data_IF_616556422626
#
_entry.id   IF_616556422626
#
_cell.length_a   1.000
_cell.length_b   1.000
_cell.length_c   1.000
_cell.angle_alpha   90.00
_cell.angle_beta   90.00
_cell.angle_gamma   90.00
#
_symmetry.space_group_name_H-M   'P 1'
#
loop_
_entity.id
_entity.type
_entity.pdbx_description
1 polymer ?
#
# COMPACT_ATOMS: atom_id res chain seq x y z
N UNK A 1 4.32 56.66 6.78
CA UNK A 1 3.43 56.78 5.90
C UNK A 1 2.86 56.29 4.29
N UNK A 2 2.64 55.50 3.76
CA UNK A 2 1.86 54.71 2.38
C UNK A 2 3.14 54.99 1.24
N UNK A 3 3.87 53.63 1.11
CA UNK A 3 3.65 53.22 -0.57
C UNK A 3 2.51 52.11 -0.62
N UNK A 4 1.72 51.96 -1.09
CA UNK A 4 0.72 50.81 -1.93
C UNK A 4 1.13 50.94 -3.82
N UNK A 5 1.53 50.62 -4.42
CA UNK A 5 1.25 50.57 -5.49
C UNK A 5 2.66 49.07 -5.76
N UNK A 6 2.52 48.23 -6.56
CA UNK A 6 1.65 48.03 -7.45
C UNK A 6 0.87 46.58 -7.44
N UNK A 7 -0.58 46.63 -7.74
CA UNK A 7 -1.17 45.31 -7.68
C UNK A 7 -0.78 44.60 -9.20
N UNK A 8 0.32 43.66 -9.26
CA UNK A 8 0.67 42.67 -10.26
C UNK A 8 -0.24 41.47 -10.50
N UNK A 9 -0.85 41.54 -11.72
CA UNK A 9 -2.41 40.40 -12.23
C UNK A 9 -1.20 39.67 -12.82
N UNK A 10 -0.04 39.33 -12.28
CA UNK A 10 0.30 38.16 -13.55
C UNK A 10 0.50 37.03 -12.43
N UNK A 11 0.13 35.83 -12.79
CA UNK A 11 0.24 34.48 -12.55
C UNK A 11 -0.63 33.95 -11.47
N UNK A 12 -1.96 33.88 -11.71
CA UNK A 12 -2.83 32.79 -11.32
C UNK A 12 -1.87 31.59 -11.82
N UNK A 13 -1.19 30.73 -10.80
CA UNK A 13 -1.01 29.07 -10.91
C UNK A 13 -2.77 28.52 -11.56
N UNK A 14 -2.69 28.21 -12.73
CA UNK A 14 -3.85 27.83 -13.16
C UNK A 14 -3.99 26.50 -12.34
N UNK A 15 -5.35 26.29 -11.54
CA UNK A 15 -5.51 25.36 -10.91
C UNK A 15 -5.87 24.20 -11.22
N UNK A 16 -4.79 23.07 -11.60
CA UNK A 16 -5.32 21.91 -12.11
C UNK A 16 -6.41 21.38 -12.39
N UNK A 17 -7.44 21.09 -12.85
CA UNK A 17 -8.70 20.20 -12.70
C UNK A 17 -8.30 19.11 -11.65
N UNK A 18 -7.42 18.54 -11.49
CA UNK A 18 -7.38 17.40 -10.62
C UNK A 18 -6.74 17.99 -9.36
N UNK A 19 -6.41 19.37 -8.86
CA UNK A 19 -6.01 19.97 -7.98
C UNK A 19 -7.20 20.21 -7.18
N UNK A 20 -8.28 21.09 -7.58
CA UNK A 20 -9.47 20.98 -7.38
C UNK A 20 -10.41 19.82 -6.73
N UNK A 21 -10.16 18.77 -7.60
CA UNK A 21 -10.94 17.11 -6.93
C UNK A 21 -10.47 16.87 -5.94
N UNK A 22 -9.12 16.81 -6.06
CA UNK A 22 -8.54 16.42 -4.62
C UNK A 22 -8.81 17.04 -3.53
N UNK A 23 -8.27 18.38 -3.63
CA UNK A 23 -8.79 18.96 -2.61
C UNK A 23 -10.23 19.13 -2.00
N UNK A 24 -11.44 18.89 -3.08
CA UNK A 24 -12.84 18.43 -2.88
C UNK A 24 -12.40 17.08 -1.88
N UNK A 25 -12.18 15.97 -2.49
CA UNK A 25 -12.33 14.93 -1.97
C UNK A 25 -11.61 14.55 -0.57
N UNK A 26 -10.15 15.35 -0.22
CA UNK A 26 -9.97 15.63 0.89
C UNK A 26 -10.77 16.20 1.93
N UNK A 27 -11.76 17.11 1.82
CA UNK A 27 -12.37 17.90 2.71
C UNK A 27 -13.66 16.85 2.82
N UNK A 28 -14.21 16.34 2.05
CA UNK A 28 -15.36 15.42 2.18
C UNK A 28 -15.10 13.78 2.91
N UNK A 29 -13.84 13.66 2.53
CA UNK A 29 -13.19 12.25 2.63
C UNK A 29 -14.05 11.12 1.59
N UNK A 30 -14.70 11.75 0.25
CA UNK A 30 -15.18 11.09 -0.64
C UNK A 30 -15.14 12.01 -1.66
N UNK A 31 -14.98 11.24 -3.19
CA UNK A 31 -14.95 11.97 -4.06
C UNK A 31 -16.29 12.31 -4.74
N UNK A 32 -15.94 13.61 -5.46
CA UNK A 32 -17.37 14.45 -6.18
C UNK A 32 -17.87 13.16 -6.89
N UNK A 33 -19.03 12.96 -7.24
CA UNK A 33 -20.36 12.84 -7.80
C UNK A 33 -19.65 12.14 -9.45
N UNK A 34 -19.14 11.54 -9.97
CA UNK A 34 -18.69 11.19 -11.23
C UNK A 34 -17.43 11.38 -11.80
N UNK A 35 -16.83 11.82 -10.10
CA UNK A 35 -15.19 10.89 -10.44
C UNK A 35 -14.95 9.67 -10.56
N UNK A 36 -15.98 8.71 -9.76
CA UNK A 36 -15.19 7.36 -10.01
C UNK A 36 -15.57 6.80 -11.25
N UNK A 37 -16.61 7.36 -11.86
CA UNK A 37 -17.01 7.31 -13.18
C UNK A 37 -16.25 7.74 -14.02
N UNK A 38 -15.43 8.44 -14.33
CA UNK A 38 -14.16 9.03 -14.54
C UNK A 38 -13.35 8.10 -14.71
N UNK A 39 -12.94 8.24 -13.25
CA UNK A 39 -11.69 6.81 -12.73
C UNK A 39 -11.89 5.33 -13.80
N UNK A 40 -13.15 5.10 -13.66
CA UNK A 40 -13.19 3.51 -13.93
C UNK A 40 -12.91 3.87 -15.61
N UNK A 41 -13.36 4.66 -16.39
CA UNK A 41 -12.92 4.82 -17.93
C UNK A 41 -11.40 5.22 -18.28
N UNK A 42 -10.78 6.40 -17.48
CA UNK A 42 -9.46 6.66 -17.54
C UNK A 42 -8.46 5.51 -16.99
N UNK A 43 -8.78 4.94 -15.72
CA UNK A 43 -7.81 3.89 -15.95
C UNK A 43 -7.78 2.68 -16.47
N UNK A 44 -8.52 2.27 -17.69
CA UNK A 44 -8.62 1.44 -18.44
C UNK A 44 -7.74 1.72 -19.77
N UNK A 45 -7.43 2.73 -19.77
CA UNK A 45 -6.66 3.08 -20.61
C UNK A 45 -5.28 3.62 -20.06
N UNK A 46 -5.01 4.38 -19.13
CA UNK A 46 -4.19 4.66 -18.08
C UNK A 46 -2.43 3.70 -17.88
N UNK A 47 -1.47 3.93 -18.44
CA UNK A 47 -0.12 3.23 -18.20
C UNK A 47 0.30 3.81 -16.90
N UNK A 48 0.11 4.58 -16.09
CA UNK A 48 0.66 4.86 -14.74
C UNK A 48 1.50 6.24 -14.66
N UNK A 49 1.74 6.68 -15.94
CA UNK A 49 2.56 7.55 -15.89
C UNK A 49 1.75 9.46 -15.55
N UNK A 50 1.24 9.75 -16.73
CA UNK A 50 0.41 11.12 -16.68
C UNK A 50 -0.26 11.50 -15.51
N UNK A 51 0.02 12.34 -14.88
CA UNK A 51 -1.23 12.98 -13.47
C UNK A 51 -0.58 11.73 -12.52
N UNK A 52 0.06 10.88 -12.63
CA UNK A 52 0.23 9.87 -11.39
C UNK A 52 -0.10 10.04 -10.10
N UNK A 53 0.46 11.44 -9.20
CA UNK A 53 -0.12 11.67 -7.94
C UNK A 53 -1.38 12.05 -7.70
N UNK A 54 -1.92 12.37 -8.92
CA UNK A 54 -3.23 12.92 -8.84
C UNK A 54 -4.23 12.03 -9.11
N UNK A 55 -4.04 10.97 -9.80
CA UNK A 55 -4.69 9.57 -10.41
C UNK A 55 -4.85 9.04 -9.28
N UNK A 56 -3.94 8.52 -8.03
CA UNK A 56 -3.39 7.76 -6.93
C UNK A 56 -4.27 8.26 -6.08
N UNK A 57 -4.12 9.88 -5.82
CA UNK A 57 -4.89 10.49 -4.79
C UNK A 57 -6.71 10.45 -4.78
N UNK A 58 -6.88 10.26 -5.88
CA UNK A 58 -8.54 10.26 -6.57
C UNK A 58 -9.01 8.80 -6.43
N UNK A 59 -8.01 7.74 -6.68
CA UNK A 59 -8.17 6.45 -6.61
C UNK A 59 -8.15 5.99 -5.07
N UNK A 60 -7.55 6.77 -4.06
CA UNK A 60 -7.46 6.22 -2.31
C UNK A 60 -8.93 6.51 -1.76
N UNK A 61 -9.97 7.37 -2.45
CA UNK A 61 -11.00 8.33 -1.99
C UNK A 61 -12.29 6.98 -2.81
N UNK A 62 -12.19 5.98 -3.36
CA UNK A 62 -13.07 5.43 -4.36
C UNK A 62 -13.83 4.89 -3.21
N UNK A 63 -15.35 5.04 -3.47
CA UNK A 63 -16.25 4.74 -2.53
C UNK A 63 -15.94 2.79 -2.43
N UNK A 64 -16.36 2.18 -0.96
CA UNK A 64 -16.67 0.94 -0.61
C UNK A 64 -18.37 0.59 -1.24
N UNK A 65 -18.94 1.50 -1.87
CA UNK A 65 -20.55 0.72 -2.28
C UNK A 65 -20.32 0.37 -3.65
N UNK A 66 -19.01 0.38 -4.18
CA UNK A 66 -18.86 -0.01 -5.63
C UNK A 66 -17.46 -1.20 -5.57
N UNK A 67 -17.38 -1.64 -4.29
CA UNK A 67 -16.46 -2.96 -4.14
C UNK A 67 -15.98 -3.98 -5.48
N UNK A 68 -16.88 -4.43 -6.31
CA UNK A 68 -16.95 -5.70 -7.50
C UNK A 68 -16.25 -4.41 -8.46
N UNK A 69 -17.15 -3.44 -8.72
CA UNK A 69 -16.42 -2.70 -9.91
C UNK A 69 -14.78 -1.83 -9.35
N UNK A 70 -14.59 -1.31 -8.07
CA UNK A 70 -13.35 -0.82 -7.58
C UNK A 70 -12.12 -1.81 -7.97
N UNK A 71 -12.51 -3.65 -7.44
CA UNK A 71 -11.90 -4.46 -8.30
C UNK A 71 -11.61 -4.45 -9.45
N UNK A 72 -12.78 -4.55 -10.42
CA UNK A 72 -12.46 -4.55 -12.20
C UNK A 72 -12.30 -3.12 -13.09
N UNK A 73 -12.70 -1.94 -12.40
CA UNK A 73 -12.35 -0.82 -12.99
C UNK A 73 -11.10 0.03 -12.24
N UNK A 74 -10.56 -0.17 -11.20
CA UNK A 74 -9.34 0.45 -10.61
C UNK A 74 -8.47 -0.47 -10.09
N UNK A 75 -8.48 -1.92 -9.66
CA UNK A 75 -7.53 -2.73 -8.98
C UNK A 75 -7.25 -3.32 -10.31
N UNK A 76 -7.42 -3.89 -11.19
CA UNK A 76 -6.74 -4.49 -12.30
C UNK A 76 -6.36 -3.49 -13.19
N UNK A 77 -6.25 -2.44 -13.70
CA UNK A 77 -5.59 -1.66 -14.50
C UNK A 77 -4.39 -1.59 -13.01
N UNK A 78 -4.61 -1.07 -11.97
CA UNK A 78 -3.76 -0.58 -10.76
C UNK A 78 -2.56 -1.74 -10.78
N UNK A 79 -3.05 -3.11 -10.77
CA UNK A 79 -2.39 -4.84 -10.69
C UNK A 79 -1.51 -4.51 -11.99
N UNK A 80 -1.86 -3.88 -13.10
CA UNK A 80 -0.77 -4.60 -14.19
C UNK A 80 0.30 -3.06 -14.19
N UNK A 81 -0.46 -1.96 -13.76
CA UNK A 81 0.83 -1.13 -13.63
C UNK A 81 2.00 -1.68 -12.54
N UNK A 82 1.28 -2.39 -11.43
CA UNK A 82 2.01 -2.87 -10.39
C UNK A 82 2.82 -4.08 -11.26
N UNK A 83 2.41 -4.48 -12.21
CA UNK A 83 3.40 -5.82 -12.54
C UNK A 83 4.58 -5.16 -13.17
N UNK A 84 4.46 -4.50 -14.05
CA UNK A 84 5.15 -3.80 -15.12
C UNK A 84 6.16 -2.87 -14.79
N UNK A 85 5.34 -2.20 -14.05
CA UNK A 85 5.76 -0.91 -13.20
C UNK A 85 7.74 -1.29 -12.88
N UNK A 86 8.23 0.04 -12.52
CA UNK A 86 9.42 0.16 -11.29
C UNK A 86 9.02 0.25 -10.07
N UNK A 87 10.06 -0.50 -9.22
CA UNK A 87 10.15 -0.70 -7.83
C UNK A 87 9.68 0.77 -7.23
N UNK A 88 9.83 1.97 -7.82
CA UNK A 88 8.72 3.39 -7.41
C UNK A 88 7.68 3.37 -7.73
N UNK A 89 7.05 2.94 -8.62
CA UNK A 89 5.64 2.98 -9.39
C UNK A 89 5.34 1.70 -8.39
N UNK A 90 5.83 0.77 -8.01
CA UNK A 90 5.21 -0.12 -7.00
C UNK A 90 4.75 0.53 -5.41
N UNK A 91 5.60 1.15 -5.01
CA UNK A 91 5.63 1.90 -3.99
C UNK A 91 4.42 3.09 -3.79
N UNK A 92 4.08 3.56 -4.43
CA UNK A 92 3.50 4.39 -4.92
C UNK A 92 2.02 3.92 -4.65
N UNK A 93 2.05 2.56 -5.48
CA UNK A 93 0.89 1.85 -5.75
C UNK A 93 0.38 1.50 -4.42
N UNK A 94 1.03 0.57 -3.73
CA UNK A 94 0.93 0.32 -2.12
C UNK A 94 1.16 1.57 -1.23
N UNK A 95 0.95 2.80 -1.31
CA UNK A 95 0.82 3.60 -0.61
C UNK A 95 -0.18 3.91 -1.02
N UNK A 96 -0.61 4.08 -2.57
CA UNK A 96 -2.39 4.85 -2.79
C UNK A 96 -3.17 3.92 -2.30
N UNK A 97 -2.86 2.01 -2.26
CA UNK A 97 -4.28 0.99 -1.68
C UNK A 97 -3.88 1.13 0.17
N UNK A 98 -2.91 1.46 0.23
CA UNK A 98 -2.81 1.73 1.82
C UNK A 98 -3.80 2.99 2.36
N UNK A 99 -3.39 3.79 1.89
CA UNK A 99 -4.72 5.11 1.62
C UNK A 99 -6.34 4.79 1.65
N UNK A 100 -6.74 4.06 0.29
CA UNK A 100 -7.78 3.25 0.06
C UNK A 100 -8.03 2.45 1.31
N UNK A 101 -7.70 1.62 1.98
CA UNK A 101 -7.77 0.46 2.75
C UNK A 101 -7.95 1.32 3.62
N UNK A 102 -7.22 1.90 4.24
CA UNK A 102 -7.66 3.31 5.45
C UNK A 102 -8.74 3.54 5.39
N UNK A 103 -9.08 4.02 4.05
CA UNK A 103 -10.47 4.87 3.92
C UNK A 103 -11.66 3.88 4.22
N UNK A 104 -11.90 2.77 3.43
CA UNK A 104 -12.91 1.70 3.69
C UNK A 104 -12.52 1.60 4.99
N UNK A 105 -11.73 1.07 5.69
CA UNK A 105 -12.20 0.33 7.54
C UNK A 105 -12.34 1.78 7.85
N UNK A 106 -12.16 2.68 7.54
CA UNK A 106 -12.99 3.95 8.26
C UNK A 106 -14.37 4.42 8.21
N UNK A 107 -14.83 4.11 6.77
CA UNK A 107 -15.95 4.41 6.41
C UNK A 107 -16.93 3.05 7.43
N UNK A 108 -16.40 1.88 7.24
CA UNK A 108 -16.80 0.47 8.33
C UNK A 108 -17.07 0.62 9.60
N UNK A 109 -16.04 1.32 9.86
CA UNK A 109 -15.97 1.69 11.55
C UNK A 109 -17.97 2.56 11.57
N UNK A 110 -17.49 3.58 11.43
CA UNK A 110 -18.29 4.26 11.12
C UNK A 110 -19.97 4.52 11.41
N UNK A 111 -20.32 3.17 10.15
CA UNK A 111 -21.20 2.74 10.32
C UNK A 111 -21.72 1.64 11.12
N UNK A 112 -20.73 1.23 12.20
CA UNK A 112 -20.72 0.46 12.90
C UNK A 112 -20.85 0.79 14.05
N UNK A 113 -20.47 2.02 14.39
CA UNK A 113 -20.67 2.58 15.75
C UNK A 113 -22.39 3.57 15.33
N UNK A 114 -23.12 3.13 14.36
CA UNK A 114 -24.28 3.57 14.71
C UNK A 114 -24.76 4.99 14.24
N UNK A 115 -23.69 5.87 13.51
CA UNK A 115 -23.49 6.85 12.79
C UNK A 115 -24.40 7.29 11.74
N UNK A 116 -25.82 7.26 12.01
CA UNK A 116 -26.83 7.44 11.45
C UNK A 116 -26.18 8.31 9.53
N UNK A 117 -26.21 7.02 8.56
CA UNK A 117 -25.65 7.55 7.49
C UNK A 117 -25.68 8.96 6.97
N UNK A 118 -24.88 9.98 6.83
CA UNK A 118 -25.16 10.74 5.77
C UNK A 118 -24.65 9.99 4.56
N UNK A 119 -26.03 9.43 3.76
CA UNK A 119 -26.53 8.65 3.28
C UNK A 119 -25.68 8.86 1.36
N UNK A 120 -24.56 8.60 1.62
CA UNK A 120 -23.79 8.83 0.23
C UNK A 120 -24.61 9.70 -0.53
N UNK A 121 -24.17 10.72 -1.30
CA UNK A 121 -24.70 11.92 -2.32
C UNK A 121 -24.91 10.84 -3.92
N UNK A 122 -23.97 9.49 -3.72
CA UNK A 122 -23.91 8.69 -4.55
C UNK A 122 -24.92 7.61 -5.30
N UNK A 123 -25.26 8.58 -6.50
CA UNK A 123 -26.43 7.45 -7.00
C UNK A 123 -26.18 6.19 -7.05
N UNK A 124 -27.72 5.34 -6.60
CA UNK A 124 -27.84 4.12 -6.98
C UNK A 124 -26.74 3.03 -7.59
N UNK A 125 -26.24 2.43 -7.21
CA UNK A 125 -26.03 1.16 -7.83
C UNK A 125 -26.17 -0.65 -7.06
N UNK A 126 -26.52 -1.45 -7.28
CA UNK A 126 -27.61 -1.77 -6.62
C UNK A 126 -26.50 -3.36 -5.95
N UNK A 127 -25.76 -3.00 -5.59
CA UNK A 127 -24.48 -4.36 -5.09
C UNK A 127 -24.16 -3.85 -4.09
N UNK A 128 -25.03 -4.11 -2.97
CA UNK A 128 -24.43 -3.90 -1.60
C UNK A 128 -23.58 -5.02 -0.90
N UNK A 129 -22.24 -4.52 -1.64
CA UNK A 129 -21.16 -5.65 -0.88
C UNK A 129 -21.15 -5.38 0.54
N UNK A 130 -21.47 -6.45 1.53
CA UNK A 130 -20.53 -6.14 3.00
C UNK A 130 -19.75 -5.29 2.98
N UNK A 131 -19.47 -4.30 3.92
CA UNK A 131 -18.34 -3.29 4.31
C UNK A 131 -17.18 -4.40 4.89
N UNK A 132 -17.03 -5.34 5.61
CA UNK A 132 -16.48 -6.31 6.24
C UNK A 132 -15.50 -6.80 5.15
N UNK A 133 -16.39 -7.80 4.23
CA UNK A 133 -16.17 -8.39 3.21
C UNK A 133 -15.09 -7.75 2.08
N UNK A 134 -15.72 -6.17 1.86
CA UNK A 134 -14.79 -5.47 0.52
C UNK A 134 -13.36 -5.37 1.66
N UNK A 135 -13.41 -4.46 2.37
CA UNK A 135 -12.00 -4.26 3.49
C UNK A 135 -10.89 -6.16 2.76
N UNK A 136 -11.61 -7.07 3.89
CA UNK A 136 -11.07 -8.26 3.61
C UNK A 136 -10.42 -8.57 2.08
N UNK A 137 -11.25 -8.33 1.12
CA UNK A 137 -10.77 -8.36 -0.26
C UNK A 137 -9.55 -7.73 -0.55
N UNK A 138 -9.67 -6.41 -0.17
CA UNK A 138 -8.76 -5.57 -0.17
C UNK A 138 -7.37 -5.81 0.11
N UNK A 139 -7.81 -6.03 2.09
CA UNK A 139 -6.24 -6.69 2.57
C UNK A 139 -5.78 -7.96 1.74
N UNK A 140 -6.45 -8.76 1.35
CA UNK A 140 -5.59 -9.70 0.80
C UNK A 140 -5.00 -9.27 -0.81
N UNK A 141 -6.05 -8.47 -1.63
CA UNK A 141 -5.28 -7.96 -2.73
C UNK A 141 -3.88 -7.47 -2.02
N UNK A 142 -3.61 -6.32 -1.43
CA UNK A 142 -2.60 -5.43 -1.08
C UNK A 142 -1.63 -6.72 -0.34
N UNK A 143 -1.99 -7.87 0.28
CA UNK A 143 -1.10 -8.84 0.89
C UNK A 143 -0.49 -10.08 -0.31
N UNK A 144 -1.56 -10.25 -1.12
CA UNK A 144 -0.71 -10.79 -2.42
C UNK A 144 0.00 -9.79 -2.95
N UNK A 145 0.07 -8.40 -3.18
CA UNK A 145 0.93 -7.39 -3.98
C UNK A 145 2.57 -7.69 -3.08
N UNK A 146 2.25 -7.55 -2.37
CA UNK A 146 3.51 -7.39 -1.13
C UNK A 146 4.37 -8.86 -1.20
N UNK A 147 3.80 -10.22 -1.40
CA UNK A 147 4.12 -10.90 -1.79
C UNK A 147 4.77 -11.76 -2.83
N UNK A 148 4.42 -10.63 -3.84
CA UNK A 148 4.94 -10.76 -5.01
C UNK A 148 6.75 -9.54 -5.19
N UNK A 149 6.55 -8.50 -4.71
CA UNK A 149 7.49 -7.40 -4.69
C UNK A 149 8.80 -8.40 -4.67
N UNK A 150 9.18 -9.23 -3.76
CA UNK A 150 10.72 -9.96 -3.60
C UNK A 150 10.68 -11.09 -4.94
N UNK A 151 9.94 -11.37 -5.66
CA UNK A 151 9.74 -12.29 -6.52
C UNK A 151 10.62 -11.11 -8.20
N UNK A 152 10.20 -10.03 -7.58
CA UNK A 152 10.46 -9.16 -9.24
C UNK A 152 12.25 -8.78 -8.47
N UNK A 153 12.19 -8.08 -7.39
CA UNK A 153 13.51 -7.36 -7.17
C UNK A 153 14.15 -8.57 -5.99
N UNK A 154 13.81 -9.78 -5.59
CA UNK A 154 15.10 -10.35 -4.64
C UNK A 154 15.00 -9.75 -3.28
N UNK A 155 15.96 -9.54 -3.29
CA UNK A 155 16.44 -8.98 -1.80
C UNK A 155 15.40 -7.63 -1.71
N UNK A 156 14.51 -7.44 -0.62
CA UNK A 156 13.38 -6.26 -0.52
C UNK A 156 14.45 -4.93 -0.23
N UNK A 157 14.37 -3.75 -0.92
CA UNK A 157 15.28 -2.57 -0.27
C UNK A 157 14.31 -1.93 0.43
N UNK A 158 15.51 -1.23 1.14
CA UNK A 158 14.87 -0.18 2.72
C UNK A 158 13.20 0.25 1.93
N UNK A 159 13.18 1.31 0.85
CA UNK A 159 12.38 2.25 0.75
C UNK A 159 11.00 1.40 0.27
N UNK A 160 10.36 -0.08 -0.23
CA UNK A 160 9.62 -0.86 0.02
C UNK A 160 9.39 -1.18 1.10
N UNK A 161 10.09 -1.99 1.94
CA UNK A 161 10.12 -2.40 3.28
C UNK A 161 9.31 -1.37 4.03
N UNK A 162 9.76 0.14 3.75
CA UNK A 162 9.28 0.71 4.83
C UNK A 162 7.45 1.66 4.07
N UNK A 163 7.62 1.39 3.04
CA UNK A 163 5.92 1.68 2.31
C UNK A 163 4.95 0.35 3.05
N UNK A 164 5.66 -1.27 3.05
CA UNK A 164 4.93 -1.88 3.59
C UNK A 164 4.73 -2.11 4.99
N UNK A 165 5.65 -1.58 5.51
CA UNK A 165 5.97 -1.40 7.45
C UNK A 165 4.56 -0.37 7.96
N UNK A 166 4.79 0.99 6.68
CA UNK A 166 3.94 1.97 7.02
C UNK A 166 2.33 1.67 7.06
N UNK A 167 1.97 0.75 6.03
CA UNK A 167 0.92 -0.04 6.21
C UNK A 167 0.36 -1.04 6.49
N UNK A 168 1.48 -1.99 7.83
CA UNK A 168 1.35 -2.40 8.78
C UNK A 168 0.88 -1.62 9.87
N UNK A 169 1.42 -0.58 10.20
CA UNK A 169 1.27 0.17 11.34
C UNK A 169 0.11 1.04 11.47
N UNK A 170 -0.50 1.34 9.58
CA UNK A 170 -2.21 1.62 9.67
C UNK A 170 -2.75 0.87 10.15
N UNK A 171 -2.71 -0.93 9.93
CA UNK A 171 -3.48 -1.27 10.45
C UNK A 171 -3.57 -1.36 11.97
N UNK A 172 -2.65 -1.72 12.30
CA UNK A 172 -2.26 -1.44 14.04
C UNK A 172 -3.14 -0.28 14.98
N UNK A 173 -2.89 0.78 13.85
CA UNK A 173 -3.07 2.32 14.97
C UNK A 173 -4.61 2.08 14.73
N UNK A 174 -5.38 1.42 13.47
CA UNK A 174 -6.49 1.92 13.42
C UNK A 174 -7.53 0.88 14.31
N UNK A 175 -7.23 -0.52 14.74
CA UNK A 175 -7.24 -1.45 15.43
C UNK A 175 -7.15 -1.25 16.78
N UNK A 176 -5.90 -0.26 17.40
CA UNK A 176 -5.66 -0.02 18.59
C UNK A 176 -7.14 1.27 18.38
N UNK A 177 -7.59 2.10 18.00
CA UNK A 177 -8.34 3.00 18.01
C UNK A 177 -10.26 2.50 17.47
N UNK A 178 -9.88 1.14 16.89
CA UNK A 178 -11.33 0.63 16.78
C UNK A 178 -11.83 -0.22 17.85
N UNK A 179 -13.04 -0.42 18.81
CA UNK A 179 -13.87 -1.55 19.09
C UNK A 179 -13.49 -2.81 18.61
N UNK A 180 -13.91 -2.91 17.78
CA UNK A 180 -14.05 -3.51 16.25
C UNK A 180 -13.20 -4.15 15.60
N UNK A 181 -12.68 -5.28 15.54
CA UNK A 181 -12.07 -6.16 14.89
C UNK A 181 -12.67 -6.64 13.47
N UNK A 182 -12.25 -5.07 11.99
CA UNK A 182 -13.20 -5.16 11.29
C UNK A 182 -12.35 -6.24 10.09
N UNK A 183 -11.28 -7.02 10.71
CA UNK A 183 -10.40 -7.22 9.32
C UNK A 183 -9.32 -8.37 10.31
N UNK A 184 -8.93 -9.59 9.44
CA UNK A 184 -7.77 -10.65 9.54
C UNK A 184 -6.43 -9.27 9.07
N UNK A 185 -5.16 -9.33 10.34
CA UNK A 185 -4.39 -8.28 9.62
C UNK A 185 -3.71 -9.46 8.65
N UNK A 186 -3.52 -9.52 7.59
CA UNK A 186 -2.84 -10.43 6.83
C UNK A 186 -0.81 -10.49 6.84
N UNK A 187 -1.12 -11.80 7.16
CA UNK A 187 0.81 -11.99 7.68
C UNK A 187 1.56 -12.49 6.69
N UNK A 188 0.83 -13.44 5.54
CA UNK A 188 1.64 -13.77 4.36
C UNK A 188 2.87 -13.21 3.54
N UNK A 189 2.17 -11.82 3.56
CA UNK A 189 3.12 -10.72 2.67
C UNK A 189 4.56 -10.51 3.87
N UNK A 190 4.08 -10.04 5.09
CA UNK A 190 5.17 -9.56 6.21
C UNK A 190 6.32 -10.88 5.96
N UNK A 191 5.40 -11.73 6.07
CA UNK A 191 6.67 -13.07 6.88
C UNK A 191 7.49 -13.60 5.51
N UNK A 192 6.73 -13.53 4.33
CA UNK A 192 7.65 -14.11 2.91
C UNK A 192 8.77 -12.84 3.01
N UNK A 193 8.40 -11.84 3.31
CA UNK A 193 9.00 -10.13 3.28
C UNK A 193 10.58 -10.27 4.04
N UNK A 194 10.00 -10.25 5.60
CA UNK A 194 11.01 -11.03 6.33
C UNK A 194 11.78 -11.43 6.28
N UNK A 195 11.11 -13.03 5.87
CA UNK A 195 12.10 -14.58 5.82
C UNK A 195 13.29 -14.50 4.67
N UNK A 196 13.06 -13.66 3.55
CA UNK A 196 14.42 -13.18 3.23
C UNK A 196 15.09 -12.42 2.84
N UNK A 197 15.26 -11.24 4.47
CA UNK A 197 16.33 -10.61 4.94
C UNK A 197 17.19 -11.71 5.51
N UNK A 198 19.08 -11.70 5.22
CA UNK A 198 19.58 -12.74 5.95
C UNK A 198 19.62 -11.88 6.99
N UNK A 199 19.14 -12.85 7.86
CA UNK A 199 19.87 -12.64 9.63
C UNK A 199 21.03 -12.52 9.84
N UNK A 200 21.65 -10.94 10.04
CA UNK A 200 22.74 -10.45 10.54
C UNK A 200 22.90 -10.57 12.15
N UNK A 201 22.59 -12.34 12.39
CA UNK A 201 23.12 -13.05 13.52
C UNK A 201 25.07 -12.74 12.84
N UNK A 202 25.72 -11.79 13.72
CA UNK A 202 26.93 -12.15 13.98
C UNK A 202 28.08 -13.25 12.93
N UNK A 203 28.31 -12.71 12.20
CA UNK A 203 29.77 -12.84 11.52
C UNK A 203 31.41 -12.50 12.68
N UNK A 204 31.78 -13.44 13.10
CA UNK A 204 32.79 -12.76 13.97
C UNK A 204 34.28 -13.04 12.49
N UNK A 205 34.57 -11.96 12.30
CA UNK A 205 35.81 -11.46 11.41
C UNK A 205 36.24 -11.26 12.75
N UNK A 206 37.50 -11.93 12.17
CA UNK A 206 39.14 -12.04 13.17
C UNK A 206 39.43 -12.98 14.17
N UNK A 207 40.26 -14.16 13.49
CA UNK A 207 41.14 -14.71 13.99
C UNK A 207 42.00 -15.47 12.99
N UNK A 208 43.13 -14.50 12.59
CA UNK A 208 43.82 -14.96 11.54
C UNK A 208 45.22 -14.84 12.24
N UNK A 209 46.05 -16.10 12.53
CA UNK A 209 47.41 -16.17 12.51
C UNK A 209 48.32 -16.53 13.75
N UNK A 210 48.66 -17.47 13.39
CA UNK A 210 49.93 -17.93 14.36
C UNK A 210 48.88 -19.73 14.63
N UNK A 211 49.76 -20.63 14.26
CA UNK A 211 51.53 -21.20 13.70
C UNK A 211 51.09 -22.59 12.93
N UNK A 212 52.48 -22.45 11.96
CA UNK A 212 52.86 -23.36 11.31
C UNK A 212 53.01 -25.27 11.71
N UNK A 213 52.73 -26.18 10.63
CA UNK A 213 53.57 -27.42 10.34
C UNK A 213 53.17 -28.51 10.81
N UNK A 214 53.07 -28.70 9.36
CA UNK A 214 53.42 -30.48 8.56
C UNK A 214 52.61 -31.36 9.07
N UNK A 215 52.41 -32.31 8.09
CA UNK A 215 52.07 -33.83 8.15
C UNK A 215 51.07 -34.68 8.22
N UNK A 216 50.09 -34.86 7.56
CA UNK A 216 49.52 -36.40 7.76
C UNK A 216 50.27 -37.53 7.85
N UNK A 217 50.19 -38.63 8.36
CA UNK A 217 49.38 -39.43 7.72
C UNK A 217 49.18 -40.94 8.89
N UNK A 218 47.49 -41.44 9.30
CA UNK A 218 47.67 -43.15 9.22
C UNK A 218 46.54 -43.30 10.43
N UNK A 219 45.68 -43.92 9.44
CA UNK A 219 44.94 -44.93 10.72
C UNK A 219 45.35 -45.79 11.50
N UNK A 220 44.41 -46.47 12.36
CA UNK A 220 43.98 -47.84 12.98
C UNK A 220 44.49 -47.09 14.69
N UNK A 221 43.87 -47.68 15.92
CA UNK A 221 43.52 -49.10 16.07
C UNK A 221 42.60 -49.38 17.43
N UNK A 222 41.63 -50.26 16.80
CA UNK A 222 40.65 -50.80 17.97
C UNK A 222 41.25 -51.56 18.85
N UNK A 223 41.00 -51.36 20.28
CA UNK A 223 41.01 -52.74 21.15
C UNK A 223 40.86 -52.55 22.71
N UNK A 224 39.62 -52.77 22.70
CA UNK A 224 38.96 -53.79 24.04
C UNK A 224 38.65 -53.82 25.57
N UNK A 225 37.52 -53.31 25.82
CA UNK A 225 36.85 -54.04 27.12
C UNK A 225 38.46 -54.88 27.89
N UNK A 226 38.28 -54.18 29.12
CA UNK A 226 38.07 -54.98 30.19
C UNK A 226 37.31 -54.74 31.25
#
# INVERSE_FOLDING_TARGET
>A
MSYHAFYNPGKKKDSSTFDVLIRFSSCHQENVPGVEKFLCKYLSSWNGDLHSSAVFALVSRFSMSSAAKCFECVLDPVHKIFMFGSLQKQCEILECLTELCKHWITLTVAKLDGGSARASITGGFDDEVDPETAVQALLSYIDSCVSLVPTFHGIPTPDILLVVLNFYMMLLDTYEETKYFVCEIPQRGVVDYLSRYPNTRHSPCGSQLLHDGLSSPSLSIMKHAT
#
